data_IF_751871155848
#
_entry.id   IF_751871155848
#
_cell.length_a   1.000
_cell.length_b   1.000
_cell.length_c   1.000
_cell.angle_alpha   90.00
_cell.angle_beta   90.00
_cell.angle_gamma   90.00
#
_symmetry.space_group_name_H-M   'P 1'
#
loop_
_entity.id
_entity.type
_entity.pdbx_description
1 polymer ?
#
# COMPACT_ATOMS: atom_id res chain seq x y z
N UNK A 1 -14.04 -27.04 13.85
CA UNK A 1 -12.38 -26.07 13.95
C UNK A 1 -12.38 -25.63 12.72
N UNK A 2 -12.50 -24.29 12.50
CA UNK A 2 -12.29 -23.33 11.17
C UNK A 2 -10.65 -23.33 11.09
N UNK A 3 -9.91 -23.50 9.85
CA UNK A 3 -8.95 -22.98 10.31
C UNK A 3 -8.83 -21.63 10.51
N UNK A 4 -7.95 -20.72 10.96
CA UNK A 4 -7.86 -19.58 11.17
C UNK A 4 -7.02 -19.02 9.54
N UNK A 5 -7.95 -19.20 8.54
CA UNK A 5 -7.47 -18.48 7.62
C UNK A 5 -6.62 -17.27 7.76
N UNK A 6 -5.36 -17.71 7.41
CA UNK A 6 -3.94 -16.52 7.65
C UNK A 6 -4.09 -15.82 6.22
N UNK A 7 -4.29 -14.11 7.31
CA UNK A 7 -4.72 -12.86 6.63
C UNK A 7 -3.74 -12.58 6.74
N UNK A 8 -3.47 -11.94 5.36
CA UNK A 8 -2.68 -11.05 4.81
C UNK A 8 -3.02 -9.53 4.28
N UNK A 9 -2.56 -8.73 5.07
CA UNK A 9 -2.46 -6.92 4.88
C UNK A 9 -1.61 -6.26 3.93
N UNK A 10 -2.01 -5.22 3.01
CA UNK A 10 -0.92 -4.58 2.61
C UNK A 10 -1.07 -3.51 2.90
N UNK A 11 0.27 -2.31 3.12
CA UNK A 11 0.08 -1.07 3.17
C UNK A 11 1.50 -0.39 2.01
N UNK A 12 0.50 0.72 1.60
CA UNK A 12 1.05 1.24 0.50
C UNK A 12 1.42 2.60 0.94
N UNK A 13 2.67 3.12 1.09
CA UNK A 13 3.02 4.58 1.44
C UNK A 13 3.32 5.55 0.34
N UNK A 14 2.24 6.36 0.24
CA UNK A 14 1.91 7.32 -1.00
C UNK A 14 3.36 8.51 0.11
N UNK A 15 3.93 8.78 0.73
CA UNK A 15 4.95 9.40 0.94
C UNK A 15 4.83 10.50 1.77
N UNK A 16 6.14 11.29 2.04
CA UNK A 16 5.38 12.21 2.50
C UNK A 16 5.06 13.69 2.28
N UNK A 17 4.95 14.50 2.54
CA UNK A 17 4.61 16.28 2.45
C UNK A 17 5.30 16.73 1.49
N UNK A 18 6.39 16.64 1.50
CA UNK A 18 7.48 16.96 0.23
C UNK A 18 7.75 15.81 -0.86
N UNK A 19 7.12 14.81 -0.86
CA UNK A 19 6.94 13.76 -2.06
C UNK A 19 6.37 13.99 -2.84
N UNK A 20 6.67 14.75 -3.67
CA UNK A 20 5.87 15.16 -5.47
C UNK A 20 6.09 16.31 -5.85
N UNK A 21 7.06 17.48 -5.32
CA UNK A 21 7.66 18.37 -5.60
C UNK A 21 8.80 18.37 -6.58
N UNK A 22 9.20 16.97 -6.85
CA UNK A 22 9.97 16.41 -8.01
C UNK A 22 9.15 16.50 -9.42
N UNK A 23 8.02 16.67 -9.27
CA UNK A 23 6.94 15.98 -10.44
C UNK A 23 6.44 17.58 -10.32
N UNK A 24 6.27 18.55 -9.96
CA UNK A 24 6.57 19.82 -10.53
C UNK A 24 7.26 20.11 -11.86
N UNK A 25 5.86 20.99 -13.17
CA UNK A 25 4.56 21.46 -12.68
C UNK A 25 3.58 20.21 -12.84
N UNK A 26 3.72 19.17 -12.95
CA UNK A 26 2.51 18.45 -13.64
C UNK A 26 1.72 17.65 -12.66
N UNK A 27 2.16 18.45 -11.00
CA UNK A 27 1.66 17.74 -10.05
C UNK A 27 0.64 19.03 -9.51
N UNK A 28 0.41 20.64 -10.03
CA UNK A 28 0.07 21.24 -9.60
C UNK A 28 -1.07 21.04 -8.59
N UNK A 29 -2.06 20.61 -9.28
CA UNK A 29 -3.25 20.43 -8.92
C UNK A 29 -4.13 18.88 -8.91
N UNK A 30 -2.97 17.77 -8.91
CA UNK A 30 -3.15 16.86 -8.60
C UNK A 30 -2.29 15.95 -7.82
N UNK A 31 -2.86 14.72 -6.88
CA UNK A 31 -1.91 14.47 -6.01
C UNK A 31 -0.93 13.54 -6.46
N UNK A 32 0.81 13.15 -6.24
CA UNK A 32 1.53 12.53 -6.85
C UNK A 32 0.89 10.77 -7.56
N UNK A 33 0.55 10.22 -6.50
CA UNK A 33 -0.50 9.15 -6.26
C UNK A 33 -1.22 8.79 -7.10
N UNK A 34 -2.41 10.08 -7.62
CA UNK A 34 -3.33 10.28 -8.48
C UNK A 34 -2.70 10.55 -9.61
N UNK A 35 -1.40 10.95 -10.00
CA UNK A 35 -0.89 11.47 -11.26
C UNK A 35 -0.97 9.95 -12.34
N UNK A 36 -1.77 10.00 -13.33
CA UNK A 36 -1.88 9.59 -14.49
C UNK A 36 -0.86 8.64 -14.83
N UNK A 37 -0.69 7.42 -14.91
CA UNK A 37 0.51 7.05 -15.82
C UNK A 37 0.03 5.46 -16.36
N UNK A 38 0.25 5.57 -16.83
CA UNK A 38 -0.04 4.74 -18.33
C UNK A 38 -1.55 4.26 -18.09
N UNK A 39 -2.61 5.44 -18.36
CA UNK A 39 -3.78 5.72 -18.41
C UNK A 39 -4.38 5.22 -16.98
N UNK A 40 -3.68 4.90 -15.46
CA UNK A 40 -4.53 5.14 -14.27
C UNK A 40 -3.44 5.86 -13.01
N UNK A 41 -3.89 6.03 -12.28
CA UNK A 41 -3.19 6.65 -11.28
C UNK A 41 -2.20 5.93 -11.05
N UNK A 42 -0.89 6.21 -10.36
CA UNK A 42 0.19 5.79 -10.11
C UNK A 42 0.05 4.86 -9.04
N UNK A 43 -0.39 5.12 -7.89
CA UNK A 43 -1.24 3.94 -7.11
C UNK A 43 -1.70 2.84 -7.19
N UNK A 44 -2.55 2.79 -8.57
CA UNK A 44 -3.31 1.89 -8.91
C UNK A 44 -2.60 0.45 -9.41
N UNK A 45 -1.37 1.14 -9.85
CA UNK A 45 -0.56 0.49 -9.99
C UNK A 45 0.12 -1.60 -8.83
N UNK A 46 0.38 -0.43 -7.83
CA UNK A 46 0.86 -1.64 -6.72
C UNK A 46 -0.57 -1.86 -6.01
N UNK A 47 -1.59 -1.18 -5.91
CA UNK A 47 -2.88 -1.68 -5.38
C UNK A 47 -3.26 -3.15 -6.79
N UNK A 48 -3.27 -2.78 -7.45
CA UNK A 48 -3.47 -4.11 -8.22
C UNK A 48 -2.57 -5.03 -8.76
N UNK A 49 -1.25 -4.76 -8.07
CA UNK A 49 -0.45 -6.24 -7.67
C UNK A 49 -0.95 -6.75 -7.11
N UNK A 50 -1.06 -5.96 -5.68
CA UNK A 50 -1.39 -6.40 -4.28
C UNK A 50 -2.92 -7.60 -4.34
N UNK A 51 -3.62 -7.31 -5.33
CA UNK A 51 -4.76 -8.25 -5.62
C UNK A 51 -4.32 -10.02 -6.17
N UNK A 52 -2.90 -10.21 -6.58
CA UNK A 52 -2.29 -11.50 -6.71
C UNK A 52 -2.05 -12.12 -5.41
N UNK A 53 -1.68 -11.51 -4.01
CA UNK A 53 -1.63 -11.61 -2.97
C UNK A 53 -2.52 -13.03 -2.34
N UNK A 54 -2.00 -14.01 -1.71
CA UNK A 54 -3.25 -15.13 -1.17
C UNK A 54 -4.04 -14.50 0.02
N UNK A 55 -5.28 -14.42 0.36
CA UNK A 55 -6.04 -14.28 1.57
C UNK A 55 -5.27 -12.50 1.77
N UNK A 56 -5.86 -12.01 1.12
CA UNK A 56 -5.08 -10.58 1.35
C UNK A 56 -6.93 -10.05 1.44
N UNK A 57 -6.80 -9.37 2.98
CA UNK A 57 -8.23 -9.29 3.58
C UNK A 57 -8.08 -7.68 3.44
N UNK A 58 -7.08 -7.02 3.97
CA UNK A 58 -6.86 -5.26 3.16
C UNK A 58 -5.77 -4.91 3.25
N UNK A 59 -6.32 -3.84 2.06
CA UNK A 59 -5.39 -2.76 1.53
C UNK A 59 -5.24 -1.17 2.64
N UNK A 60 -4.15 -0.64 2.91
CA UNK A 60 -4.28 0.16 3.92
C UNK A 60 -3.37 1.31 2.77
N UNK A 61 -3.99 2.58 2.70
CA UNK A 61 -3.45 3.85 1.77
C UNK A 61 -2.65 4.59 3.12
N UNK A 62 -1.30 4.84 3.29
CA UNK A 62 -0.68 6.08 3.91
C UNK A 62 -0.04 7.33 3.90
N UNK A 63 -0.45 8.41 3.78
CA UNK A 63 -0.22 9.46 3.27
C UNK A 63 -0.66 10.87 3.76
N UNK A 64 -0.26 12.30 3.36
CA UNK A 64 -0.59 13.30 3.90
C UNK A 64 -1.59 14.20 2.75
N UNK A 65 -2.28 13.92 2.01
CA UNK A 65 -3.13 14.13 1.34
C UNK A 65 -4.69 14.06 2.04
N UNK A 66 -5.31 15.17 1.75
CA UNK A 66 -6.29 15.47 2.86
C UNK A 66 -7.05 14.28 2.06
N UNK A 67 -7.89 13.43 2.60
CA UNK A 67 -8.82 12.71 2.67
C UNK A 67 -10.32 12.40 1.76
N UNK A 68 -10.53 13.50 1.70
CA UNK A 68 -11.47 13.63 0.27
C UNK A 68 -10.77 13.85 -1.47
N UNK A 69 -9.38 14.25 -1.33
CA UNK A 69 -8.92 13.63 -2.48
C UNK A 69 -8.51 12.42 -2.92
N UNK A 70 -8.81 11.25 -1.74
CA UNK A 70 -8.71 9.97 -2.27
C UNK A 70 -9.81 8.75 -1.78
N UNK A 71 -10.98 9.50 -1.14
CA UNK A 71 -12.60 9.14 -0.96
C UNK A 71 -13.09 8.39 -2.10
N UNK A 72 -12.89 9.68 -3.33
CA UNK A 72 -13.66 8.57 -4.77
C UNK A 72 -12.94 7.28 -4.92
N UNK A 73 -11.79 7.85 -4.90
CA UNK A 73 -10.93 6.68 -5.57
C UNK A 73 -10.53 5.36 -4.49
N UNK A 74 -10.39 5.72 -3.27
CA UNK A 74 -10.49 4.32 -2.29
C UNK A 74 -11.75 3.37 -2.67
N UNK A 75 -12.88 4.19 -2.58
CA UNK A 75 -14.86 3.61 -2.62
C UNK A 75 -14.38 2.89 -4.47
N UNK A 76 -14.01 3.37 -5.43
CA UNK A 76 -13.86 3.08 -6.69
C UNK A 76 -12.83 1.69 -6.78
N UNK A 77 -11.38 1.65 -6.30
CA UNK A 77 -10.72 0.73 -6.49
C UNK A 77 -11.12 -0.47 -5.39
N UNK A 78 -12.31 0.17 -4.26
CA UNK A 78 -12.11 -1.02 -3.06
C UNK A 78 -13.06 -1.91 -4.33
N UNK A 79 -14.21 -0.85 -4.53
CA UNK A 79 -15.24 -1.79 -5.37
C UNK A 79 -14.78 -3.08 -6.84
N UNK A 80 -14.15 -1.91 -7.15
CA UNK A 80 -13.25 -2.48 -8.25
C UNK A 80 -12.86 -4.09 -7.93
N UNK A 81 -11.68 -4.25 -7.01
CA UNK A 81 -10.46 -5.14 -6.63
C UNK A 81 -11.71 -6.23 -5.76
N UNK A 82 -13.12 -6.01 -5.17
CA UNK A 82 -13.32 -6.74 -4.11
C UNK A 82 -12.86 -7.24 -3.05
N UNK A 83 -12.21 -6.19 -2.49
CA UNK A 83 -11.00 -6.04 -1.50
C UNK A 83 -10.86 -4.31 -0.64
N UNK A 84 -11.31 -4.66 0.59
CA UNK A 84 -11.53 -3.51 1.64
C UNK A 84 -10.05 -2.56 1.49
N UNK A 85 -10.03 -0.67 0.70
CA UNK A 85 -8.59 -0.23 0.84
C UNK A 85 -9.26 1.05 1.55
N UNK A 86 -8.59 1.41 2.68
CA UNK A 86 -8.96 2.24 3.75
C UNK A 86 -7.62 3.60 3.33
N UNK A 87 -7.76 4.73 3.30
CA UNK A 87 -6.88 6.17 3.64
C UNK A 87 -6.68 5.90 4.78
N UNK A 88 -5.65 6.23 5.44
CA UNK A 88 -4.97 6.37 6.60
C UNK A 88 -4.19 8.28 6.61
N UNK A 89 -4.82 9.10 7.12
CA UNK A 89 -4.31 10.53 6.75
C UNK A 89 -3.20 10.60 8.18
N UNK A 90 -1.93 10.67 7.43
CA UNK A 90 -0.50 11.16 8.75
C UNK A 90 -0.93 12.85 8.90
N UNK A 91 -1.38 13.56 10.36
CA UNK A 91 -1.20 14.61 10.14
C UNK A 91 0.10 15.01 10.56
N UNK A 92 1.13 14.55 10.43
CA UNK A 92 2.96 14.98 10.82
C UNK A 92 3.59 14.26 10.18
N UNK A 93 4.89 14.31 9.76
CA UNK A 93 5.62 13.48 9.62
C UNK A 93 6.01 12.76 10.61
N UNK A 94 6.03 11.07 10.41
CA UNK A 94 6.58 10.55 11.40
C UNK A 94 7.45 9.94 11.44
N UNK A 95 8.36 10.29 9.92
CA UNK A 95 9.21 9.36 9.32
C UNK A 95 9.03 7.99 8.58
N UNK A 96 10.52 7.29 8.14
CA UNK A 96 9.92 6.50 7.16
C UNK A 96 8.97 4.82 7.54
N UNK A 97 8.82 4.77 8.60
CA UNK A 97 8.04 3.85 9.31
C UNK A 97 7.60 4.18 10.66
N UNK A 98 7.23 5.68 10.68
CA UNK A 98 6.39 6.29 11.77
C UNK A 98 4.67 6.08 11.21
N UNK A 99 4.53 5.98 10.13
CA UNK A 99 2.94 5.71 9.40
C UNK A 99 2.58 4.61 9.92
N UNK A 100 3.26 3.75 10.04
CA UNK A 100 2.93 2.32 9.66
C UNK A 100 3.22 1.97 11.32
N UNK A 101 3.88 2.24 12.36
CA UNK A 101 4.00 2.28 14.02
C UNK A 101 2.43 3.25 14.40
N UNK A 102 2.71 4.59 13.89
CA UNK A 102 1.14 5.26 14.63
C UNK A 102 -0.42 4.45 14.63
N UNK A 103 -0.14 3.82 13.01
CA UNK A 103 -1.78 3.12 12.76
C UNK A 103 -1.35 1.73 13.03
N UNK A 104 -0.58 1.10 13.70
CA UNK A 104 -0.58 -0.47 13.75
C UNK A 104 -1.87 -0.86 14.39
N UNK A 105 -2.64 -0.15 15.28
CA UNK A 105 -3.64 -0.94 16.14
C UNK A 105 -4.96 -0.72 14.96
N UNK A 106 -4.73 -0.04 13.93
CA UNK A 106 -5.99 -0.42 12.86
C UNK A 106 -5.38 -1.26 11.84
N UNK A 107 -4.13 -1.30 11.65
CA UNK A 107 -3.15 -2.17 10.74
C UNK A 107 -3.92 -3.45 11.23
N UNK A 108 -3.38 -4.02 12.40
CA UNK A 108 -3.36 -4.72 13.58
C UNK A 108 -5.34 -5.63 13.97
N UNK A 109 -5.53 -4.55 13.20
CA UNK A 109 -7.39 -5.06 13.27
C UNK A 109 -7.92 -6.44 12.77
N UNK A 110 -7.43 -6.57 11.82
CA UNK A 110 -7.95 -7.67 10.98
C UNK A 110 -7.12 -9.06 11.85
N UNK A 111 -6.14 -8.98 12.97
CA UNK A 111 -4.91 -9.77 13.37
C UNK A 111 -4.19 -10.42 11.91
N UNK A 112 -3.53 -10.01 11.43
CA UNK A 112 -3.24 -10.43 10.43
C UNK A 112 -1.76 -11.46 10.84
N UNK A 113 -1.93 -11.99 9.99
CA UNK A 113 -0.29 -13.02 9.86
C UNK A 113 0.93 -12.47 9.17
N UNK A 114 0.53 -11.89 8.33
CA UNK A 114 1.92 -10.91 7.61
C UNK A 114 1.46 -9.36 6.94
N UNK A 115 2.25 -8.65 6.78
CA UNK A 115 1.98 -7.73 6.50
C UNK A 115 3.14 -7.07 5.05
N UNK A 116 2.51 -6.95 4.01
CA UNK A 116 3.37 -5.73 3.09
C UNK A 116 3.17 -5.26 2.85
N UNK A 117 4.62 -4.39 2.68
CA UNK A 117 4.71 -2.83 3.02
C UNK A 117 5.28 -2.43 1.41
N UNK A 118 4.84 -1.32 0.62
CA UNK A 118 5.17 -1.24 -0.83
C UNK A 118 5.17 0.56 -0.92
N UNK A 119 5.71 1.10 -1.44
CA UNK A 119 6.01 2.70 -1.90
C UNK A 119 4.97 2.34 -3.16
N UNK A 120 4.57 3.66 -3.16
CA UNK A 120 3.53 4.12 -4.19
C UNK A 120 4.43 4.18 -5.36
N UNK A 121 5.21 5.10 -5.71
CA UNK A 121 6.24 5.15 -6.92
C UNK A 121 7.08 4.07 -7.20
N UNK A 122 7.14 2.85 -6.69
CA UNK A 122 7.69 1.85 -7.22
C UNK A 122 6.58 1.30 -8.17
N UNK A 123 7.01 1.32 -9.35
CA UNK A 123 5.76 0.44 -10.32
C UNK A 123 6.66 -1.31 -11.40
N UNK A 124 6.56 -2.16 -10.61
CA UNK A 124 7.92 -3.45 -11.10
C UNK A 124 6.08 -4.18 -11.50
N UNK A 125 6.93 -5.48 -11.67
CA UNK A 125 5.58 -6.60 -12.16
C UNK A 125 6.43 -7.44 -10.83
N UNK A 126 5.58 -7.00 -9.40
CA UNK A 126 5.89 -7.61 -7.89
C UNK A 126 5.73 -8.97 -7.53
N UNK A 127 6.94 -9.95 -7.52
CA UNK A 127 6.43 -11.20 -7.20
C UNK A 127 6.01 -11.45 -5.96
N UNK A 128 4.74 -11.37 -5.36
CA UNK A 128 4.19 -11.24 -4.29
C UNK A 128 3.99 -11.94 -3.52
N UNK A 129 3.28 -13.32 -4.25
CA UNK A 129 3.16 -14.29 -4.49
C UNK A 129 4.25 -15.26 -4.05
N UNK A 130 5.10 -15.20 -4.37
CA UNK A 130 6.59 -16.01 -4.42
C UNK A 130 7.06 -14.83 -3.29
N UNK A 131 7.42 -13.89 -2.55
CA UNK A 131 7.70 -13.51 -1.55
C UNK A 131 7.55 -13.70 -0.46
N UNK A 132 5.59 -14.07 -0.08
CA UNK A 132 4.90 -14.43 0.63
C UNK A 132 5.89 -15.64 1.06
N UNK A 133 5.67 -16.89 -0.22
CA UNK A 133 5.83 -18.02 0.24
C UNK A 133 7.19 -17.89 0.92
N UNK A 134 8.20 -17.48 -0.08
CA UNK A 134 9.98 -17.22 0.64
C UNK A 134 9.85 -16.85 2.17
N UNK A 135 9.08 -15.68 2.53
CA UNK A 135 9.22 -15.53 4.24
C UNK A 135 8.67 -16.57 4.89
N UNK A 136 7.53 -17.09 4.40
CA UNK A 136 6.87 -18.48 4.89
C UNK A 136 7.98 -19.68 5.04
N UNK A 137 8.54 -20.08 4.28
CA UNK A 137 10.04 -20.51 4.12
C UNK A 137 10.93 -20.53 5.18
N UNK A 138 11.53 -19.19 5.45
CA UNK A 138 12.60 -19.18 5.53
C UNK A 138 12.60 -18.41 7.42
N UNK A 139 11.18 -18.09 7.58
CA UNK A 139 10.70 -17.81 8.70
C UNK A 139 11.84 -16.79 9.60
N UNK A 140 12.41 -16.24 8.95
CA UNK A 140 13.04 -14.67 9.55
C UNK A 140 11.84 -14.05 9.67
N UNK A 141 12.39 -12.59 9.99
CA UNK A 141 12.00 -11.45 10.58
C UNK A 141 11.45 -10.46 9.69
N UNK A 142 11.78 -10.88 8.25
CA UNK A 142 11.29 -9.71 7.12
C UNK A 142 11.96 -10.27 6.17
N UNK A 143 11.37 -10.06 4.80
CA UNK A 143 11.71 -10.33 3.55
C UNK A 143 11.60 -8.85 3.03
N UNK A 144 12.88 -8.50 2.31
CA UNK A 144 13.41 -7.55 1.10
C UNK A 144 13.25 -8.36 -0.48
N UNK A 145 12.65 -7.43 -1.31
CA UNK A 145 12.71 -7.51 -2.62
C UNK A 145 13.98 -6.55 -3.28
N UNK A 146 14.82 -7.10 -3.95
CA UNK A 146 16.11 -6.62 -4.40
C UNK A 146 16.13 -6.67 -5.68
N UNK A 147 16.56 -5.40 -6.18
CA UNK A 147 16.72 -5.62 -7.75
C UNK A 147 18.41 -4.96 -7.95
N UNK A 148 19.05 -6.09 -8.91
CA UNK A 148 20.15 -5.62 -8.92
C UNK A 148 20.43 -4.43 -9.94
N UNK A 149 21.02 -3.43 -9.86
CA UNK A 149 20.91 -2.11 -10.90
C UNK A 149 22.28 -2.03 -11.62
#
# INVERSE_FOLDING_TARGET
MASLEEKVVAVIMLGGPTKGTGFRPLSFNTPKPLFPLAGQPMVHHPISACKRIPNLAQIFLIGFYEEREFALYVSSISNELKVPVRYLKEDKPHGSAGGLYYFRDLIMEDAPSHIFLLNCDVCCNFPLPDMLEAHRRYGGMGTLLVIKV
#
